data_IF_783322951465
#
_entry.id   IF_783322951465
#
_cell.length_a   1.000
_cell.length_b   1.000
_cell.length_c   1.000
_cell.angle_alpha   90.00
_cell.angle_beta   90.00
_cell.angle_gamma   90.00
#
_symmetry.space_group_name_H-M   'P 1'
#
loop_
_entity.id
_entity.type
_entity.pdbx_description
1 polymer ?
#
# COMPACT_ATOMS: atom_id res chain seq x y z
N UNK A 1 17.63 24.85 -10.79
CA UNK A 1 17.19 23.84 -9.34
C UNK A 1 16.56 22.53 -9.48
N UNK A 2 16.92 21.67 -8.69
CA UNK A 2 15.75 20.34 -8.92
C UNK A 2 14.94 20.26 -8.18
N UNK A 3 13.57 20.50 -8.36
CA UNK A 3 12.68 19.81 -7.15
C UNK A 3 12.91 18.40 -6.31
N UNK A 4 12.75 18.57 -5.11
CA UNK A 4 12.59 16.54 -4.51
C UNK A 4 11.67 16.96 -4.64
N UNK A 5 10.82 15.68 -5.63
CA UNK A 5 9.68 14.74 -6.10
C UNK A 5 9.62 13.43 -5.03
N UNK A 6 8.53 13.39 -4.35
CA UNK A 6 8.61 12.73 -3.37
C UNK A 6 7.59 11.53 -4.07
N UNK A 7 7.74 10.55 -3.98
CA UNK A 7 6.92 9.66 -4.45
C UNK A 7 6.27 8.47 -3.61
N UNK A 8 4.98 8.19 -3.42
CA UNK A 8 4.27 7.34 -2.59
C UNK A 8 3.23 5.98 -3.59
N UNK A 9 3.42 5.50 -2.44
CA UNK A 9 2.88 4.44 -3.18
C UNK A 9 1.56 4.05 -2.16
N UNK A 10 0.62 3.19 -2.30
CA UNK A 10 -0.40 2.37 -1.29
C UNK A 10 -0.68 1.05 -1.81
N UNK A 11 -1.13 0.32 -1.01
CA UNK A 11 -1.69 -0.90 -1.24
C UNK A 11 -2.73 -1.26 -0.13
N UNK A 12 -4.07 -1.70 -1.06
CA UNK A 12 -4.55 -2.41 -0.67
C UNK A 12 -4.92 -3.33 -0.86
N UNK A 13 -4.68 -4.40 0.54
CA UNK A 13 -4.33 -5.81 0.77
C UNK A 13 -6.14 -6.60 0.32
N UNK A 14 -6.37 -7.27 -0.72
CA UNK A 14 -7.43 -7.94 -1.10
C UNK A 14 -6.73 -9.65 -0.60
N UNK A 15 -8.05 -10.29 -0.69
CA UNK A 15 -7.88 -11.85 -0.38
C UNK A 15 -6.96 -12.49 -1.76
N UNK A 16 -7.24 -11.71 -2.99
CA UNK A 16 -6.26 -13.27 -3.97
C UNK A 16 -5.75 -11.73 -4.60
N UNK A 17 -5.79 -10.19 -4.73
CA UNK A 17 -4.99 -9.21 -5.44
C UNK A 17 -4.90 -8.37 -4.41
N UNK A 18 -3.71 -7.44 -4.20
CA UNK A 18 -2.83 -6.42 -3.78
C UNK A 18 -3.36 -5.16 -4.95
N UNK A 19 -4.13 -4.40 -4.50
CA UNK A 19 -4.29 -3.16 -5.50
C UNK A 19 -3.30 -1.94 -5.14
N UNK A 20 -2.52 -1.87 -6.03
CA UNK A 20 -1.44 -0.76 -6.14
C UNK A 20 -2.02 0.74 -6.54
N UNK A 21 -1.46 1.31 -5.75
CA UNK A 21 -1.69 2.99 -6.58
C UNK A 21 -0.26 3.69 -5.82
N UNK A 22 -0.08 4.77 -7.23
CA UNK A 22 0.90 5.68 -6.97
C UNK A 22 0.55 7.19 -7.03
N UNK A 23 0.97 7.98 -6.27
CA UNK A 23 0.38 9.13 -6.39
C UNK A 23 2.50 10.07 -6.27
N UNK A 24 2.64 11.35 -6.08
CA UNK A 24 3.96 12.49 -6.06
C UNK A 24 3.56 13.38 -5.33
N UNK A 25 4.74 14.41 -4.86
CA UNK A 25 4.13 15.23 -4.35
C UNK A 25 4.16 16.62 -5.35
N UNK A 26 4.48 16.34 -7.26
CA UNK A 26 4.10 16.78 -7.87
C UNK A 26 2.59 17.40 -8.23
N UNK A 27 2.48 15.70 -8.59
CA UNK A 27 1.12 15.40 -9.11
C UNK A 27 -0.03 15.02 -7.53
N UNK A 28 -0.75 15.56 -7.68
CA UNK A 28 -1.84 15.55 -6.14
C UNK A 28 -2.85 14.35 -6.27
N UNK A 29 -3.07 13.52 -7.56
CA UNK A 29 -4.02 12.65 -7.64
C UNK A 29 -3.20 11.31 -8.18
N UNK A 30 -3.87 10.13 -7.23
CA UNK A 30 -3.52 9.19 -7.08
C UNK A 30 -3.78 8.30 -8.51
N UNK A 31 -2.95 7.46 -8.88
CA UNK A 31 -3.15 6.95 -10.11
C UNK A 31 -2.80 5.35 -9.87
N UNK A 32 -3.97 4.29 -10.43
CA UNK A 32 -3.70 2.85 -9.96
C UNK A 32 -2.19 2.35 -11.16
N UNK A 33 -1.61 1.45 -10.70
CA UNK A 33 -0.62 1.13 -11.04
C UNK A 33 -0.97 -0.35 -11.55
N UNK A 34 -1.80 -1.37 -10.58
CA UNK A 34 -1.85 -2.18 -11.60
C UNK A 34 -2.73 -2.95 -10.12
N UNK A 35 -2.85 -3.84 -9.73
CA UNK A 35 -2.28 -5.16 -9.08
C UNK A 35 -1.36 -5.91 -8.92
N UNK A 36 -1.24 -6.77 -7.74
CA UNK A 36 -0.03 -7.95 -7.39
C UNK A 36 -0.83 -9.15 -6.68
N UNK A 37 -0.92 -10.76 -7.27
CA UNK A 37 -1.19 -11.52 -6.93
C UNK A 37 -0.73 -11.89 -5.60
N UNK A 38 -1.78 -12.28 -5.03
CA UNK A 38 -1.73 -13.04 -3.84
C UNK A 38 -0.71 -13.99 -3.66
N UNK A 39 -0.08 -14.55 -3.28
CA UNK A 39 0.81 -15.91 -3.81
C UNK A 39 2.35 -15.69 -3.04
N UNK A 40 2.96 -16.77 -3.38
CA UNK A 40 4.35 -17.14 -3.05
C UNK A 40 5.55 -16.07 -3.21
N UNK A 41 5.24 -15.17 -4.66
CA UNK A 41 5.64 -14.83 -5.29
C UNK A 41 5.49 -13.49 -4.91
N UNK A 42 4.24 -12.69 -4.06
CA UNK A 42 4.17 -11.15 -3.64
C UNK A 42 5.33 -10.62 -2.95
N UNK A 43 5.73 -10.86 -2.15
CA UNK A 43 6.56 -10.48 -1.73
C UNK A 43 7.80 -9.62 -2.76
N UNK A 44 8.34 -10.19 -3.57
CA UNK A 44 9.61 -10.50 -4.88
C UNK A 44 9.12 -9.07 -5.60
N UNK A 45 7.67 -8.99 -5.94
CA UNK A 45 7.25 -8.63 -6.65
C UNK A 45 7.05 -6.64 -5.97
N UNK A 46 6.84 -6.98 -4.76
CA UNK A 46 7.14 -5.67 -3.90
C UNK A 46 8.35 -4.95 -3.81
N UNK A 47 8.99 -5.95 -3.35
CA UNK A 47 10.57 -5.58 -4.04
C UNK A 47 10.93 -4.94 -5.45
N UNK A 48 10.77 -5.97 -6.21
CA UNK A 48 11.00 -4.82 -7.85
C UNK A 48 9.92 -3.64 -7.79
N UNK A 49 9.06 -3.42 -7.01
CA UNK A 49 7.75 -1.77 -7.99
C UNK A 49 8.76 -0.97 -6.04
N UNK A 50 9.30 -1.75 -5.49
CA UNK A 50 9.84 -0.55 -4.05
C UNK A 50 11.64 -0.31 -4.92
N UNK A 51 11.89 -1.20 -5.72
CA UNK A 51 13.32 -0.97 -6.27
C UNK A 51 12.69 0.23 -7.36
N UNK A 52 11.94 0.26 -8.56
CA UNK A 52 11.24 0.64 -9.39
C UNK A 52 10.84 2.60 -8.82
N UNK A 53 10.17 2.36 -8.41
CA UNK A 53 9.32 3.55 -7.61
C UNK A 53 10.12 4.81 -6.35
N UNK A 54 10.49 3.66 -5.47
CA UNK A 54 11.74 4.33 -4.37
C UNK A 54 10.83 4.79 -4.28
N UNK A 55 9.57 4.62 -2.98
CA UNK A 55 8.71 5.44 -2.67
C UNK A 55 9.32 6.47 -1.15
N UNK A 56 9.01 7.61 -1.27
CA UNK A 56 9.18 7.98 0.20
C UNK A 56 8.58 7.23 1.42
N UNK A 57 7.37 6.95 1.22
CA UNK A 57 6.51 6.10 2.21
C UNK A 57 5.34 5.36 1.25
N UNK A 58 5.26 4.31 2.02
CA UNK A 58 4.34 3.15 1.61
C UNK A 58 3.24 3.17 2.41
N UNK A 59 1.77 3.58 1.96
CA UNK A 59 0.44 3.80 2.80
C UNK A 59 0.37 1.80 2.50
N UNK A 60 -0.26 1.85 3.69
CA UNK A 60 -1.28 0.31 3.85
C UNK A 60 -2.38 0.65 4.42
N UNK A 61 -2.97 0.53 3.10
CA UNK A 61 -5.08 0.54 4.10
C UNK A 61 -5.90 -0.62 4.52
N UNK A 62 -6.04 0.02 5.69
CA UNK A 62 -6.57 -1.26 6.80
C UNK A 62 -8.27 -1.17 6.24
N UNK A 63 -8.59 -2.30 6.43
CA UNK A 63 -9.93 -2.53 6.17
C UNK A 63 -10.58 -2.29 7.31
N UNK A 64 -12.09 -1.68 7.60
CA UNK A 64 -12.86 -2.21 8.99
C UNK A 64 -13.93 -2.55 8.19
N UNK A 65 -15.10 -3.12 9.06
CA UNK A 65 -16.57 -3.61 8.56
C UNK A 65 -16.92 -2.23 9.01
N UNK A 66 -18.18 -2.21 8.52
CA UNK A 66 -19.53 -1.30 8.22
C UNK A 66 -19.34 -0.75 10.41
N UNK A 67 -19.39 -0.64 10.93
CA UNK A 67 -19.27 -0.88 12.67
C UNK A 67 -18.22 0.02 13.11
N UNK A 68 -17.12 -0.15 12.07
CA UNK A 68 -15.59 0.54 12.59
C UNK A 68 -15.07 -0.74 12.82
N UNK A 69 -14.93 -1.66 13.16
CA UNK A 69 -14.21 -2.88 13.98
C UNK A 69 -13.08 -3.40 13.16
N UNK A 70 -12.61 -3.84 13.52
CA UNK A 70 -11.34 -4.67 12.70
C UNK A 70 -11.83 -5.89 12.65
N UNK A 71 -11.43 -6.48 11.32
CA UNK A 71 -11.62 -7.96 10.50
C UNK A 71 -10.09 -8.90 10.73
N UNK A 72 -10.86 -10.10 10.41
CA UNK A 72 -9.53 -10.52 9.75
C UNK A 72 -8.82 -10.25 8.75
N UNK A 73 -9.21 -9.58 7.95
CA UNK A 73 -8.32 -8.67 6.65
C UNK A 73 -7.76 -7.95 7.23
N UNK A 74 -8.25 -7.08 8.28
CA UNK A 74 -7.66 -5.91 9.10
C UNK A 74 -6.20 -6.84 9.30
N UNK A 75 -6.75 -7.91 10.18
CA UNK A 75 -4.99 -8.43 10.33
C UNK A 75 -4.24 -9.09 9.18
N UNK A 76 -4.56 -9.75 8.49
CA UNK A 76 -3.53 -9.67 7.02
C UNK A 76 -3.04 -8.64 6.55
N UNK A 77 -3.95 -7.36 6.18
CA UNK A 77 -3.18 -6.29 6.23
C UNK A 77 -2.16 -5.39 6.83
N UNK A 78 -2.20 -5.56 7.83
CA UNK A 78 -1.18 -5.16 9.12
C UNK A 78 0.28 -5.95 8.79
N UNK A 79 -0.33 -7.54 9.02
CA UNK A 79 0.82 -8.43 8.68
C UNK A 79 2.06 -7.98 7.02
N UNK A 80 1.24 -7.36 6.41
CA UNK A 80 1.77 -7.30 5.08
C UNK A 80 2.52 -5.85 5.25
N UNK A 81 2.00 -4.75 6.06
CA UNK A 81 2.04 -3.92 6.11
C UNK A 81 3.88 -4.21 7.12
N UNK A 82 3.56 -4.97 7.87
CA UNK A 82 4.93 -5.42 8.78
C UNK A 82 6.12 -5.98 7.93
N UNK A 83 5.61 -6.50 6.72
CA UNK A 83 6.68 -7.29 5.80
C UNK A 83 7.22 -6.23 4.80
N UNK A 84 6.46 -5.37 4.70
CA UNK A 84 6.63 -4.13 3.72
C UNK A 84 8.07 -3.52 4.49
N UNK A 85 8.06 -2.84 5.86
CA UNK A 85 8.48 -1.91 6.41
C UNK A 85 9.84 -3.04 6.78
N UNK A 86 9.34 -4.43 7.03
CA UNK A 86 10.92 -5.05 7.42
C UNK A 86 12.21 -5.28 5.57
N UNK A 87 11.66 -4.06 4.81
CA UNK A 87 12.31 -4.18 3.79
C UNK A 87 13.25 -3.19 3.74
N UNK A 88 12.90 -1.96 4.49
CA UNK A 88 13.53 -0.56 4.85
C UNK A 88 12.89 0.18 4.54
N UNK A 89 11.60 0.37 4.10
CA UNK A 89 11.34 1.43 3.61
C UNK A 89 9.69 2.23 4.83
N UNK A 90 9.85 3.15 4.93
CA UNK A 90 9.22 3.77 5.97
C UNK A 90 7.57 3.07 5.68
N UNK A 91 6.81 3.06 6.14
CA UNK A 91 5.45 2.76 6.12
C UNK A 91 4.48 3.41 6.95
N UNK A 92 3.81 4.16 6.48
CA UNK A 92 2.13 4.65 7.27
C UNK A 92 1.05 3.76 7.21
N UNK A 93 0.42 3.31 7.85
CA UNK A 93 -0.78 2.26 8.39
C UNK A 93 -2.23 3.47 8.39
N UNK A 94 -3.22 2.84 7.20
CA UNK A 94 -4.22 3.78 7.71
C UNK A 94 -5.45 3.20 7.67
N UNK A 95 -6.57 3.22 8.45
CA UNK A 95 -7.68 2.87 8.31
C UNK A 95 -8.69 3.63 7.27
N UNK A 96 -9.25 2.70 6.38
CA UNK A 96 -10.00 3.06 5.25
C UNK A 96 -11.64 2.63 5.45
N UNK A 97 -12.05 3.56 5.41
CA UNK A 97 -13.26 3.30 6.06
C UNK A 97 -14.18 3.18 5.02
N UNK A 98 -15.12 1.96 5.08
CA UNK A 98 -16.05 1.40 3.62
C UNK A 98 -17.36 2.47 3.87
N UNK A 99 -17.53 3.07 4.53
CA UNK A 99 -18.46 3.98 4.41
C UNK A 99 -18.29 5.09 3.76
N UNK A 100 -17.43 5.50 3.48
CA UNK A 100 -16.87 6.19 1.87
C UNK A 100 -16.95 6.21 0.51
N UNK A 101 -17.57 4.77 0.80
CA UNK A 101 -18.11 4.45 -1.04
C UNK A 101 -19.25 4.46 -1.71
#
# INVERSE_FOLDING_TARGET
MTKNVHHFLAFDVGEKRIGVAQADSEVRMPFTVGTISVDSLEMSRVRELLAEVRPSIVVIGLPRNQRGETTAQTAVSQAFGDKVAALGVEVMVQFVGEALQ
#
